data_IF_851128091964
#
_entry.id   IF_851128091964
#
_cell.length_a   1.000
_cell.length_b   1.000
_cell.length_c   1.000
_cell.angle_alpha   90.00
_cell.angle_beta   90.00
_cell.angle_gamma   90.00
#
_symmetry.space_group_name_H-M   'P 1'
#
loop_
_entity.id
_entity.type
_entity.pdbx_description
1 polymer ?
#
# COMPACT_ATOMS: atom_id res chain seq x y z
N UNK A 1 12.41 -10.99 -12.48
CA UNK A 1 12.72 -10.75 -10.41
C UNK A 1 11.53 -10.61 -10.18
N UNK A 2 11.18 -10.95 -9.56
CA UNK A 2 10.03 -10.76 -8.03
C UNK A 2 10.12 -9.57 -7.52
N UNK A 3 8.71 -8.14 -8.10
CA UNK A 3 8.86 -6.79 -7.39
C UNK A 3 8.26 -7.07 -6.40
N UNK A 4 8.75 -6.92 -4.67
CA UNK A 4 7.78 -6.59 -3.88
C UNK A 4 7.53 -4.94 -3.58
N UNK A 5 6.51 -4.55 -3.13
CA UNK A 5 5.91 -3.24 -2.70
C UNK A 5 5.47 -3.50 -1.35
N UNK A 6 6.67 -2.50 -0.63
CA UNK A 6 5.91 -2.43 0.91
C UNK A 6 5.41 -0.83 1.08
N UNK A 7 4.36 -0.85 1.96
CA UNK A 7 3.86 0.44 2.15
C UNK A 7 3.57 0.58 3.52
N UNK A 8 4.22 0.76 4.36
CA UNK A 8 4.19 1.46 5.70
C UNK A 8 2.96 2.68 6.42
N UNK A 9 2.20 2.59 7.07
CA UNK A 9 0.91 3.24 7.08
C UNK A 9 0.81 3.85 8.59
N UNK A 10 1.28 5.11 8.82
CA UNK A 10 1.25 5.42 10.36
C UNK A 10 -0.27 6.50 10.13
N UNK A 11 -1.59 5.89 11.05
CA UNK A 11 -2.30 6.62 11.06
C UNK A 11 -2.31 7.62 12.06
N UNK A 12 -2.80 9.11 11.98
CA UNK A 12 -2.75 10.46 12.43
C UNK A 12 -3.14 9.97 13.88
N UNK A 13 -3.09 10.83 15.05
CA UNK A 13 -3.59 10.79 16.39
C UNK A 13 -5.24 11.33 16.58
N UNK A 14 -6.07 10.16 16.85
CA UNK A 14 -7.75 10.23 16.82
C UNK A 14 -8.18 9.38 16.20
N UNK A 15 -7.21 9.10 14.80
CA UNK A 15 -8.35 9.19 12.97
C UNK A 15 -8.72 7.30 13.89
N UNK A 16 -10.20 7.14 13.33
CA UNK A 16 -10.49 6.04 13.63
C UNK A 16 -10.62 4.74 12.93
N UNK A 17 -9.96 3.86 13.70
CA UNK A 17 -10.21 2.69 12.94
C UNK A 17 -10.78 2.03 11.76
N UNK A 18 -12.04 2.42 11.81
CA UNK A 18 -12.69 2.29 10.71
C UNK A 18 -12.57 3.04 9.39
N UNK A 19 -11.83 4.05 9.81
CA UNK A 19 -11.49 4.95 8.39
C UNK A 19 -10.41 4.15 7.72
N UNK A 20 -9.62 3.84 8.24
CA UNK A 20 -8.33 3.47 8.18
C UNK A 20 -9.03 2.01 7.68
N UNK A 21 -9.43 0.93 7.72
CA UNK A 21 -9.79 0.06 7.06
C UNK A 21 -10.51 -0.11 6.06
N UNK A 22 -11.28 0.90 6.07
CA UNK A 22 -12.04 1.81 4.94
C UNK A 22 -11.06 2.11 3.53
N UNK A 23 -9.93 2.49 3.97
CA UNK A 23 -9.04 2.80 2.96
C UNK A 23 -8.33 1.94 2.54
N UNK A 24 -8.04 0.75 3.48
CA UNK A 24 -7.00 -0.38 3.23
C UNK A 24 -7.74 -1.09 1.85
N UNK A 25 -9.37 -1.10 2.22
CA UNK A 25 -9.71 -1.86 1.57
C UNK A 25 -9.85 -1.90 -0.08
N UNK A 26 -10.35 0.15 0.46
CA UNK A 26 -10.34 0.59 -1.25
C UNK A 26 -9.05 0.45 -1.68
N UNK A 27 -8.03 0.81 -1.28
CA UNK A 27 -6.71 0.48 -2.06
C UNK A 27 -6.29 -0.32 -2.16
N UNK A 28 -6.76 -1.24 -1.32
CA UNK A 28 -6.46 -3.24 -1.93
C UNK A 28 -7.00 -3.20 -3.07
N UNK A 29 -8.12 -3.28 -2.77
CA UNK A 29 -9.08 -3.50 -3.97
C UNK A 29 -8.85 -2.78 -5.58
N UNK A 30 -8.61 -2.00 -5.92
CA UNK A 30 -8.12 -1.14 -6.65
C UNK A 30 -6.62 -1.55 -7.44
N UNK A 31 -5.56 -1.72 -6.03
CA UNK A 31 -4.47 -2.34 -6.75
C UNK A 31 -4.40 -3.56 -7.41
N UNK A 32 -5.60 -4.78 -6.47
CA UNK A 32 -5.87 -5.98 -7.23
C UNK A 32 -6.11 -5.74 -8.96
N UNK A 33 -7.58 -4.83 -8.62
CA UNK A 33 -8.03 -4.52 -10.06
C UNK A 33 -7.05 -3.89 -11.14
N UNK A 34 -5.94 -3.24 -10.74
CA UNK A 34 -4.68 -3.05 -11.73
C UNK A 34 -3.69 -3.89 -12.32
N UNK A 35 -3.60 -5.04 -11.05
CA UNK A 35 -3.12 -6.41 -10.97
C UNK A 35 -1.92 -6.27 -10.45
N UNK A 36 -2.18 -5.88 -9.62
CA UNK A 36 -0.90 -6.36 -8.00
C UNK A 36 -1.61 -7.64 -7.82
N UNK A 37 -0.34 -8.42 -7.67
CA UNK A 37 -0.57 -9.55 -6.47
C UNK A 37 -0.02 -9.73 -5.14
N UNK A 38 -0.89 -10.77 -4.63
CA UNK A 38 -0.19 -11.13 -2.95
C UNK A 38 -0.91 -9.77 -1.98
N UNK A 39 -1.95 -9.07 -2.78
CA UNK A 39 -1.95 -7.85 -1.96
C UNK A 39 -2.40 -8.29 -0.33
N UNK A 40 -1.53 -7.97 0.79
CA UNK A 40 -1.55 -8.42 2.17
C UNK A 40 -1.51 -7.15 2.70
N UNK A 41 -2.47 -7.07 3.80
CA UNK A 41 -2.64 -6.33 5.04
C UNK A 41 -1.86 -7.07 5.86
N UNK A 42 -0.74 -6.63 6.79
CA UNK A 42 -0.50 -6.50 8.04
C UNK A 42 -0.09 -5.38 9.09
N UNK A 43 -0.48 -5.80 10.86
CA UNK A 43 -0.93 -5.02 11.85
C UNK A 43 0.24 -5.07 12.35
N UNK A 44 0.94 -3.61 13.05
CA UNK A 44 1.77 -4.13 13.94
C UNK A 44 1.74 -4.32 15.28
N UNK A 45 0.92 -5.02 15.32
CA UNK A 45 0.89 -5.58 16.95
C UNK A 45 1.75 -5.38 18.11
N UNK A 46 3.08 -5.69 17.86
CA UNK A 46 4.03 -5.11 18.81
C UNK A 46 5.02 -4.45 18.14
N UNK A 47 5.37 -2.92 18.78
CA UNK A 47 6.51 -2.31 17.69
C UNK A 47 7.24 -1.08 18.26
N UNK A 48 6.75 -1.32 20.06
CA UNK A 48 6.61 -0.13 20.89
C UNK A 48 6.64 1.30 20.22
N UNK A 49 6.83 2.75 19.96
CA UNK A 49 5.95 3.69 19.50
C UNK A 49 5.51 3.40 18.14
N UNK A 50 6.03 2.22 17.25
CA UNK A 50 5.41 2.07 15.92
C UNK A 50 4.31 1.29 16.10
N UNK A 51 3.85 0.90 16.95
CA UNK A 51 2.82 -0.18 17.62
C UNK A 51 1.58 0.53 16.84
N UNK A 52 0.84 -0.25 15.91
CA UNK A 52 -0.70 0.69 15.25
C UNK A 52 -0.35 1.02 13.83
N UNK A 53 1.00 0.94 13.57
CA UNK A 53 1.04 1.09 12.21
C UNK A 53 1.45 -0.34 11.48
N UNK A 54 1.07 0.28 10.18
CA UNK A 54 -0.20 -1.09 8.92
C UNK A 54 0.90 -1.11 7.93
N UNK A 55 1.35 -2.05 7.61
CA UNK A 55 1.76 -2.79 6.49
C UNK A 55 1.04 -3.01 5.38
N UNK A 56 1.33 -2.84 3.72
CA UNK A 56 0.57 -3.46 3.01
C UNK A 56 1.80 -4.07 2.14
N UNK A 57 1.63 -5.27 1.44
CA UNK A 57 2.75 -5.78 0.92
C UNK A 57 1.84 -6.27 -0.55
N UNK A 58 2.69 -6.00 -1.55
CA UNK A 58 2.35 -6.53 -2.95
C UNK A 58 3.27 -7.35 -3.51
N UNK A 59 3.02 -7.55 -4.68
CA UNK A 59 4.35 -8.18 -5.78
C UNK A 59 3.91 -7.83 -7.03
N UNK A 60 4.86 -8.10 -8.13
CA UNK A 60 4.74 -7.84 -9.78
C UNK A 60 5.59 -8.94 -10.04
N UNK A 61 5.51 -9.39 -11.05
CA UNK A 61 6.01 -10.45 -11.54
C UNK A 61 7.56 -9.86 -12.16
N UNK A 62 8.22 -8.61 -12.40
CA UNK A 62 9.24 -8.06 -12.58
C UNK A 62 8.64 -6.13 -12.80
N UNK A 63 10.01 -5.88 -13.34
CA UNK A 63 9.75 -4.40 -13.42
C UNK A 63 8.94 -3.92 -14.40
N UNK A 64 8.79 -4.19 -15.46
CA UNK A 64 7.88 -4.02 -16.39
C UNK A 64 6.21 -4.17 -16.52
N UNK A 65 5.99 -5.35 -15.54
CA UNK A 65 4.44 -5.51 -14.59
C UNK A 65 4.26 -4.54 -13.71
N UNK A 66 5.33 -4.05 -12.95
CA UNK A 66 5.73 -3.19 -11.83
C UNK A 66 5.31 -1.80 -12.39
N UNK A 67 5.25 -1.53 -13.24
CA UNK A 67 5.13 0.09 -14.28
C UNK A 67 4.03 0.05 -14.81
N UNK A 68 3.76 -0.88 -15.47
CA UNK A 68 2.22 -0.89 -16.09
C UNK A 68 1.46 -0.89 -15.07
N UNK A 69 1.24 -1.89 -14.02
CA UNK A 69 0.43 -1.62 -12.78
C UNK A 69 0.28 -0.41 -12.04
N UNK A 70 1.32 0.40 -11.84
CA UNK A 70 1.77 1.59 -11.71
C UNK A 70 0.78 2.83 -12.08
N UNK A 71 1.69 2.79 -13.57
CA UNK A 71 0.88 3.72 -14.55
C UNK A 71 -0.82 3.46 -14.36
N UNK A 72 -1.73 2.09 -14.69
CA UNK A 72 -2.88 2.12 -14.88
C UNK A 72 -3.50 3.10 -12.88
N UNK A 73 -2.95 2.37 -12.11
CA UNK A 73 -3.15 2.69 -10.83
C UNK A 73 -3.00 4.29 -10.65
N UNK A 74 -2.12 4.73 -10.96
CA UNK A 74 -2.35 6.24 -10.97
C UNK A 74 -2.78 7.27 -12.04
N UNK A 75 -2.79 6.46 -13.20
CA UNK A 75 -3.86 7.19 -14.40
C UNK A 75 -5.54 6.81 -13.38
N UNK A 76 -6.02 6.12 -12.44
CA UNK A 76 -7.01 5.63 -12.32
C UNK A 76 -7.41 7.01 -11.52
N UNK A 77 -8.74 7.47 -11.89
CA UNK A 77 -9.69 8.81 -11.15
C UNK A 77 -9.87 8.08 -9.91
N UNK A 78 -10.32 6.83 -9.04
CA UNK A 78 -10.89 6.82 -8.04
C UNK A 78 -9.49 6.24 -7.34
N UNK A 79 -8.34 5.98 -7.80
CA UNK A 79 -7.22 6.22 -6.57
C UNK A 79 -6.90 7.38 -6.74
N UNK A 80 -6.47 8.17 -7.62
CA UNK A 80 -6.13 9.42 -7.34
C UNK A 80 -6.83 10.42 -5.67
N UNK A 81 -8.41 9.87 -5.98
CA UNK A 81 -9.39 10.28 -4.72
C UNK A 81 -8.55 9.52 -3.56
N UNK A 82 -8.69 8.35 -3.72
CA UNK A 82 -8.36 7.55 -2.66
C UNK A 82 -7.02 7.78 -1.57
N UNK A 83 -5.93 8.40 -2.39
CA UNK A 83 -4.30 8.90 -2.68
C UNK A 83 -4.64 10.46 -2.03
N UNK A 84 -5.89 11.00 -2.28
CA UNK A 84 -6.17 12.65 -0.82
C UNK A 84 -6.70 12.53 -0.12
N UNK A 85 -7.82 11.61 0.21
CA UNK A 85 -8.21 10.81 1.94
C UNK A 85 -7.29 10.34 2.01
N UNK A 86 -6.62 9.83 1.90
CA UNK A 86 -5.30 8.58 2.39
C UNK A 86 -4.44 9.14 3.17
N UNK A 87 -3.78 10.89 2.52
CA UNK A 87 -3.18 12.01 3.43
C UNK A 87 -4.03 12.44 3.91
N UNK A 88 -4.66 12.79 4.49
CA UNK A 88 -5.51 13.43 5.69
C UNK A 88 -5.48 12.45 6.31
N UNK A 89 -5.50 11.28 6.63
CA UNK A 89 -5.91 10.15 7.79
C UNK A 89 -4.06 9.29 8.42
N UNK A 90 -2.70 9.36 7.44
CA UNK A 90 -1.95 8.92 7.64
C UNK A 90 -0.82 9.27 7.14
N UNK A 91 0.38 8.70 7.33
CA UNK A 91 1.17 9.43 6.71
C UNK A 91 1.45 7.82 5.95
N UNK A 92 2.32 7.52 5.14
CA UNK A 92 2.48 6.85 4.19
C UNK A 92 3.56 7.03 3.49
N UNK A 93 4.90 5.13 3.47
CA UNK A 93 5.86 5.54 2.89
C UNK A 93 5.95 4.36 2.41
N UNK A 94 6.27 4.27 1.04
CA UNK A 94 6.22 3.15 -0.22
C UNK A 94 7.56 2.57 -0.33
N UNK A 95 8.20 1.48 0.23
CA UNK A 95 9.16 0.99 -0.23
C UNK A 95 9.35 -0.62 -1.44
N UNK A 96 9.98 -0.29 -2.20
CA UNK A 96 9.85 -1.25 -3.74
C UNK A 96 11.13 -1.95 -3.54
N UNK A 97 11.44 -3.49 -3.72
CA UNK A 97 12.36 -4.24 -3.60
C UNK A 97 12.50 -5.01 -4.26
N UNK A 98 13.88 -5.57 -4.98
CA UNK A 98 14.05 -6.95 -5.77
C UNK A 98 14.97 -7.79 -4.83
N UNK A 99 15.25 -9.17 -4.84
CA UNK A 99 15.88 -9.65 -4.59
C UNK A 99 17.36 -9.20 -5.46
N UNK A 100 18.92 -9.14 -5.21
CA UNK A 100 20.20 -8.57 -6.25
C UNK A 100 20.43 -10.08 -5.82
N UNK A 101 20.81 -10.94 -6.81
CA UNK A 101 22.03 -12.18 -6.69
C UNK A 101 23.28 -11.11 -7.07
N UNK A 102 23.93 -11.46 -5.96
CA UNK A 102 25.51 -10.49 -6.13
C UNK A 102 26.33 -12.47 -6.41
#
# INVERSE_FOLDING_TARGET
>A
MTIVTYVVIHPNPGVQWDEVQKQLKKTTDLARKHGAENVTVLATMIGGPATNAIGLLSTAEDWTRYGQVQEALFGDPEMQAAMVEAGQIATWETYVSQTIDV
#
